data_IF_106456928788
#
_entry.id   IF_106456928788
#
_cell.length_a   1.000
_cell.length_b   1.000
_cell.length_c   1.000
_cell.angle_alpha   90.00
_cell.angle_beta   90.00
_cell.angle_gamma   90.00
#
_symmetry.space_group_name_H-M   'P 1'
#
loop_
_entity.id
_entity.type
_entity.pdbx_description
1 polymer ?
#
# COMPACT_ATOMS: atom_id res chain seq x y z
N UNK A 1 16.74 -15.90 -14.94
CA UNK A 1 16.02 -15.13 -15.83
C UNK A 1 17.24 -13.76 -16.40
N UNK A 2 16.99 -12.94 -17.24
CA UNK A 2 18.20 -12.04 -17.79
C UNK A 2 16.73 -11.19 -17.09
N UNK A 3 17.38 -9.93 -16.87
CA UNK A 3 16.92 -8.59 -16.29
C UNK A 3 17.49 -7.48 -17.13
N UNK A 4 17.12 -6.03 -18.09
CA UNK A 4 17.47 -5.42 -18.44
C UNK A 4 17.92 -4.42 -17.54
N UNK A 5 18.97 -3.71 -17.58
CA UNK A 5 20.23 -2.74 -16.55
C UNK A 5 19.81 -1.37 -18.03
N UNK A 6 19.30 -0.41 -16.82
CA UNK A 6 19.52 1.08 -17.60
C UNK A 6 20.90 1.60 -18.22
N UNK A 7 20.97 2.23 -19.08
CA UNK A 7 22.15 2.50 -19.72
C UNK A 7 22.09 4.02 -18.76
N UNK A 8 23.45 4.00 -18.73
CA UNK A 8 23.55 5.93 -17.71
C UNK A 8 22.94 6.87 -19.23
N UNK A 9 22.28 7.59 -18.22
CA UNK A 9 21.45 8.76 -19.32
C UNK A 9 22.15 9.96 -19.51
N UNK A 10 23.49 10.54 -18.83
CA UNK A 10 24.31 11.39 -19.21
C UNK A 10 23.71 12.56 -18.96
N UNK A 11 23.03 12.10 -17.48
CA UNK A 11 22.70 13.17 -16.51
C UNK A 11 22.11 12.48 -15.35
N UNK A 12 21.69 13.26 -14.35
CA UNK A 12 20.69 13.39 -12.95
C UNK A 12 20.53 14.91 -12.39
N UNK A 13 19.50 14.86 -12.01
CA UNK A 13 18.50 15.62 -10.82
C UNK A 13 17.50 15.02 -10.94
N UNK A 14 17.70 15.25 -9.11
CA UNK A 14 16.28 15.00 -8.36
C UNK A 14 15.44 16.20 -8.02
N UNK A 15 14.43 16.12 -7.79
CA UNK A 15 13.52 17.38 -7.21
C UNK A 15 12.50 16.97 -6.30
N UNK A 16 11.87 17.84 -5.36
CA UNK A 16 10.69 18.06 -4.63
C UNK A 16 9.74 18.78 -4.91
N UNK A 17 8.46 18.74 -5.10
CA UNK A 17 7.39 19.33 -5.10
C UNK A 17 6.61 19.22 -3.80
N UNK A 18 6.85 20.27 -2.81
CA UNK A 18 5.43 20.46 -1.93
C UNK A 18 3.98 20.64 -1.58
N UNK A 19 3.29 20.32 -1.37
CA UNK A 19 1.45 20.16 -1.78
C UNK A 19 1.52 20.64 -0.33
N UNK A 20 1.09 21.99 0.17
CA UNK A 20 0.74 22.45 1.35
C UNK A 20 -0.21 21.63 2.09
N UNK A 21 -1.72 21.64 1.27
CA UNK A 21 -2.61 20.93 2.06
C UNK A 21 -3.23 19.60 1.59
N UNK A 22 -3.85 19.17 2.98
CA UNK A 22 -4.76 17.94 2.16
C UNK A 22 -5.28 17.94 1.09
N UNK A 23 -6.47 18.70 0.87
CA UNK A 23 -7.02 18.91 0.01
C UNK A 23 -6.72 18.91 -1.77
N UNK A 24 -5.37 19.35 -1.56
CA UNK A 24 -4.82 19.56 -2.83
C UNK A 24 -4.18 18.59 -4.00
N UNK A 25 -4.23 17.25 -2.73
CA UNK A 25 -3.86 15.68 -3.33
C UNK A 25 -4.57 15.84 -4.46
N UNK A 26 -5.96 16.06 -4.93
CA UNK A 26 -6.95 15.94 -5.96
C UNK A 26 -5.89 16.78 -7.07
N UNK A 27 -6.35 17.87 -6.89
CA UNK A 27 -5.26 18.68 -8.22
C UNK A 27 -3.75 18.57 -8.60
N UNK A 28 -3.08 17.79 -7.38
CA UNK A 28 -1.87 17.63 -7.71
C UNK A 28 -1.89 16.09 -8.73
N UNK A 29 -2.45 15.44 -8.76
CA UNK A 29 -3.08 14.18 -9.28
C UNK A 29 -3.48 14.31 -10.91
N UNK A 30 -4.43 15.10 -10.89
CA UNK A 30 -5.01 15.81 -12.10
C UNK A 30 -3.75 16.40 -13.09
N UNK A 31 -2.69 17.20 -12.29
CA UNK A 31 -1.77 18.25 -13.08
C UNK A 31 -0.53 16.60 -13.60
N UNK A 32 -0.76 15.58 -12.72
CA UNK A 32 0.36 14.58 -13.06
C UNK A 32 0.16 14.20 -13.75
N UNK A 33 -0.80 13.60 -14.13
CA UNK A 33 -1.80 12.83 -15.08
C UNK A 33 -1.40 13.00 -16.34
N UNK A 34 -1.76 14.00 -16.95
CA UNK A 34 -0.99 14.75 -18.81
C UNK A 34 0.63 14.39 -18.37
N UNK A 35 1.18 15.12 -18.07
CA UNK A 35 2.94 14.90 -17.52
C UNK A 35 3.34 13.80 -17.58
N UNK A 36 2.56 12.53 -16.84
CA UNK A 36 3.00 11.79 -16.89
C UNK A 36 2.87 11.10 -18.36
N UNK A 37 1.49 10.58 -19.22
CA UNK A 37 1.59 9.98 -20.08
C UNK A 37 2.20 10.77 -21.63
N UNK A 38 2.48 12.13 -21.13
CA UNK A 38 3.59 12.75 -21.97
C UNK A 38 5.11 12.53 -21.73
N UNK A 39 5.39 11.70 -21.11
CA UNK A 39 6.83 11.21 -20.33
C UNK A 39 7.42 12.63 -19.92
N UNK A 40 6.92 13.51 -19.43
CA UNK A 40 7.26 14.73 -18.81
C UNK A 40 8.75 14.04 -17.62
N UNK A 41 7.54 13.74 -16.90
CA UNK A 41 8.14 12.52 -15.27
C UNK A 41 8.47 10.97 -16.50
N UNK A 42 9.90 11.38 -16.65
CA UNK A 42 10.29 9.58 -17.20
C UNK A 42 10.42 8.49 -16.29
N UNK A 43 10.52 9.00 -15.08
CA UNK A 43 10.96 8.19 -13.85
C UNK A 43 9.14 7.67 -13.07
N UNK A 44 9.71 6.70 -12.49
CA UNK A 44 8.35 6.51 -11.60
C UNK A 44 8.12 7.58 -10.61
N UNK A 45 7.37 8.70 -10.73
CA UNK A 45 7.36 9.93 -9.50
C UNK A 45 6.02 8.71 -7.99
N UNK A 46 6.49 9.44 -7.33
CA UNK A 46 5.93 9.26 -6.35
C UNK A 46 4.70 9.85 -4.72
N UNK A 47 3.78 10.19 -4.32
CA UNK A 47 3.27 11.13 -3.45
C UNK A 47 3.13 10.57 -2.34
N UNK A 48 4.06 11.28 -1.93
CA UNK A 48 3.94 10.65 -0.12
C UNK A 48 3.46 11.40 1.04
N UNK A 49 2.62 10.97 1.60
CA UNK A 49 1.65 11.31 3.08
C UNK A 49 2.83 12.08 3.84
N UNK A 50 2.83 13.15 4.63
CA UNK A 50 3.96 13.60 5.30
C UNK A 50 4.64 12.47 6.09
N UNK A 51 3.79 11.80 6.68
CA UNK A 51 3.64 11.17 7.63
C UNK A 51 4.59 9.67 7.17
N UNK A 52 5.23 9.55 5.93
CA UNK A 52 5.85 8.71 6.07
C UNK A 52 7.37 9.29 5.45
N UNK A 53 7.58 10.68 5.51
CA UNK A 53 8.27 11.22 5.50
C UNK A 53 9.03 11.75 6.82
N UNK A 54 8.06 11.89 7.72
CA UNK A 54 8.34 12.40 8.78
C UNK A 54 9.14 10.99 9.38
N UNK A 55 8.48 9.73 9.38
CA UNK A 55 8.96 8.49 9.87
C UNK A 55 10.12 8.22 9.85
N UNK A 56 10.56 8.30 8.64
CA UNK A 56 11.63 8.15 8.02
C UNK A 56 12.74 9.20 8.64
N UNK A 57 12.63 10.37 9.36
CA UNK A 57 13.59 11.21 9.88
C UNK A 57 13.45 10.96 11.95
N UNK A 58 12.23 10.03 12.27
CA UNK A 58 12.52 9.78 13.69
C UNK A 58 11.24 8.98 14.01
N UNK A 59 10.99 8.42 15.10
CA UNK A 59 10.46 7.71 15.26
C UNK A 59 9.39 8.70 16.16
N UNK A 60 7.91 8.38 15.92
CA UNK A 60 7.01 8.98 16.64
C UNK A 60 6.86 9.69 17.90
N UNK A 61 7.58 9.41 18.70
CA UNK A 61 8.20 10.00 20.11
C UNK A 61 8.42 11.20 19.62
N UNK A 62 9.31 11.45 18.98
CA UNK A 62 9.86 12.62 18.33
C UNK A 62 9.34 13.64 17.75
N UNK A 63 8.09 13.58 17.66
CA UNK A 63 7.15 14.17 16.92
C UNK A 63 5.86 14.35 17.96
N UNK A 64 5.43 13.53 18.77
CA UNK A 64 3.95 13.64 19.98
C UNK A 64 4.12 12.78 20.45
N UNK A 65 3.20 12.64 22.01
CA UNK A 65 3.73 11.68 22.87
C UNK A 65 2.16 10.96 23.00
N UNK A 66 1.26 11.63 22.54
CA UNK A 66 -0.09 10.91 22.91
C UNK A 66 -0.22 9.71 21.94
N UNK A 67 -0.71 8.99 22.39
CA UNK A 67 -0.80 7.50 21.71
C UNK A 67 -1.92 7.06 20.52
N UNK A 68 -2.77 8.16 20.17
CA UNK A 68 -3.92 8.08 19.59
C UNK A 68 -3.41 8.40 17.98
N UNK A 69 -4.44 8.41 17.01
CA UNK A 69 -3.73 9.02 15.65
C UNK A 69 -3.92 10.32 15.38
N UNK A 70 -2.60 10.69 14.73
CA UNK A 70 -2.51 12.19 14.36
C UNK A 70 -3.60 12.87 13.94
N UNK A 71 -3.83 14.11 14.71
CA UNK A 71 -5.21 15.17 13.82
C UNK A 71 -4.79 15.88 12.51
N UNK A 72 -5.08 16.56 11.93
CA UNK A 72 -4.73 17.49 10.96
C UNK A 72 -4.09 18.14 11.38
N UNK A 73 -4.15 19.37 12.38
CA UNK A 73 -3.72 19.80 13.27
C UNK A 73 -2.45 19.96 13.61
N UNK A 74 -2.17 18.29 13.97
CA UNK A 74 -0.81 17.54 14.38
C UNK A 74 0.27 17.21 13.56
N UNK A 75 -0.56 16.57 12.49
CA UNK A 75 -0.37 16.75 11.16
C UNK A 75 0.44 17.97 10.27
N UNK A 76 -0.45 19.22 10.44
CA UNK A 76 0.24 20.69 9.17
C UNK A 76 1.36 20.45 10.95
N UNK A 77 1.54 20.59 11.92
CA UNK A 77 2.74 21.18 12.87
C UNK A 77 3.91 20.03 12.05
N UNK A 78 3.92 19.03 11.91
CA UNK A 78 5.11 18.30 11.58
C UNK A 78 5.17 18.58 10.06
N UNK A 79 4.60 19.14 9.52
CA UNK A 79 4.43 19.54 8.02
C UNK A 79 5.33 20.81 7.62
N UNK A 80 4.96 22.05 9.25
CA UNK A 80 6.35 22.86 9.26
C UNK A 80 7.29 22.61 9.86
N UNK A 81 7.27 21.62 10.82
CA UNK A 81 8.61 21.43 11.19
C UNK A 81 9.74 20.45 10.71
N UNK A 82 9.04 19.87 9.39
CA UNK A 82 10.19 19.20 8.74
C UNK A 82 10.25 20.13 7.14
N UNK A 83 9.54 21.58 7.26
CA UNK A 83 9.27 22.20 5.84
C UNK A 83 9.48 21.18 4.68
N UNK A 84 8.28 20.53 4.95
CA UNK A 84 7.17 19.60 4.13
C UNK A 84 6.16 19.95 3.86
N UNK A 85 5.17 19.68 2.62
CA UNK A 85 3.78 19.79 2.57
C UNK A 85 3.17 18.24 3.02
N UNK A 86 1.78 18.62 3.49
CA UNK A 86 1.06 17.80 3.64
C UNK A 86 0.97 16.13 2.70
N UNK A 87 1.34 16.34 1.14
CA UNK A 87 1.79 15.69 0.47
C UNK A 87 3.21 15.83 -0.87
N UNK A 88 4.08 15.15 -0.11
CA UNK A 88 4.95 15.27 -1.25
C UNK A 88 5.16 14.60 -2.02
N UNK A 89 5.30 15.20 -3.78
CA UNK A 89 6.11 15.26 -4.85
C UNK A 89 7.11 14.71 -5.17
N UNK A 90 7.93 13.47 -4.96
CA UNK A 90 9.02 13.16 -5.08
C UNK A 90 9.77 12.59 -6.87
N UNK A 91 9.94 13.26 -7.08
CA UNK A 91 10.57 12.52 -8.22
C UNK A 91 11.96 13.15 -8.79
N UNK A 92 12.48 11.32 -9.03
CA UNK A 92 14.36 11.74 -9.71
C UNK A 92 14.31 10.05 -9.46
N UNK A 93 15.57 10.10 -10.38
CA UNK A 93 16.45 8.65 -10.48
C UNK A 93 17.31 8.50 -9.38
N UNK A 94 17.96 6.64 -9.00
CA UNK A 94 17.97 6.28 -7.59
C UNK A 94 18.66 7.19 -6.46
N UNK A 95 18.52 6.76 -5.12
CA UNK A 95 19.52 7.37 -4.14
C UNK A 95 19.43 6.45 -2.62
N UNK A 96 19.92 6.41 -1.71
CA UNK A 96 20.40 6.02 -0.16
C UNK A 96 19.71 5.11 0.71
N UNK A 97 20.50 4.98 1.54
CA UNK A 97 20.19 4.02 2.53
C UNK A 97 18.79 4.56 3.75
N UNK A 98 18.40 6.26 3.98
CA UNK A 98 17.86 6.89 5.19
C UNK A 98 16.57 6.37 4.88
N UNK A 99 16.06 5.91 3.10
CA UNK A 99 14.88 6.29 2.58
C UNK A 99 14.01 4.65 3.54
N UNK A 100 15.13 3.53 4.10
CA UNK A 100 14.39 2.67 4.40
C UNK A 100 14.24 2.11 5.72
N UNK A 101 13.90 3.39 6.47
CA UNK A 101 13.84 3.14 7.79
C UNK A 101 11.86 3.72 8.41
N UNK A 102 11.08 3.57 7.50
CA UNK A 102 9.98 3.56 7.75
C UNK A 102 9.03 2.95 8.89
N UNK A 103 10.16 1.72 9.51
CA UNK A 103 9.27 0.69 10.37
C UNK A 103 9.79 0.86 11.89
N UNK A 104 10.82 2.06 11.82
CA UNK A 104 11.04 2.40 13.07
C UNK A 104 10.01 4.01 13.96
N UNK A 105 8.95 3.77 12.99
CA UNK A 105 7.99 4.50 13.58
C UNK A 105 7.27 3.96 15.14
N UNK A 106 7.27 3.00 14.88
CA UNK A 106 7.25 2.38 16.43
C UNK A 106 8.57 1.60 17.00
N UNK A 107 8.30 1.23 18.29
CA UNK A 107 9.76 1.08 18.96
C UNK A 107 9.90 -0.28 18.66
N UNK A 108 9.04 -1.23 18.65
CA UNK A 108 9.00 -2.57 17.58
C UNK A 108 8.29 -2.79 16.24
N UNK A 109 8.51 -1.78 15.17
CA UNK A 109 7.69 -1.58 14.28
C UNK A 109 7.41 -2.86 13.34
N UNK A 110 6.55 -3.83 13.06
CA UNK A 110 6.41 -3.67 11.97
C UNK A 110 5.22 -3.35 10.40
N UNK A 111 5.61 -3.85 9.52
CA UNK A 111 4.93 -3.00 8.38
C UNK A 111 3.99 -4.16 7.64
N UNK A 112 1.94 -4.03 7.35
CA UNK A 112 1.90 -4.76 6.60
C UNK A 112 0.74 -3.93 4.98
N UNK A 113 1.33 -4.50 4.36
CA UNK A 113 0.86 -3.11 3.24
C UNK A 113 -0.81 -3.58 2.79
N UNK A 114 -1.32 -2.80 2.45
CA UNK A 114 -2.17 -2.43 1.82
C UNK A 114 -2.54 -1.81 0.12
N UNK A 115 -2.42 -2.34 -0.97
CA UNK A 115 -1.44 -1.97 -1.94
C UNK A 115 -2.82 -2.54 -3.36
N UNK A 116 -3.75 -1.59 -3.53
CA UNK A 116 -5.20 -1.48 -4.23
C UNK A 116 -4.29 -0.75 -5.50
N UNK A 117 -5.04 -0.76 -6.48
CA UNK A 117 -4.90 -0.18 -7.77
C UNK A 117 -5.65 1.06 -7.74
N UNK A 118 -5.28 2.50 -8.09
CA UNK A 118 -6.42 3.36 -8.55
C UNK A 118 -5.73 3.91 -10.05
N UNK A 119 -6.79 4.61 -10.62
CA UNK A 119 -6.77 5.01 -11.64
C UNK A 119 -5.91 6.78 -11.20
N UNK A 120 -4.83 7.35 -12.50
CA UNK A 120 -4.76 8.22 -12.26
C UNK A 120 -5.43 9.73 -12.11
N UNK A 121 -6.30 9.24 -11.46
CA UNK A 121 -7.25 10.53 -11.30
C UNK A 121 -7.32 11.18 -10.05
N UNK A 122 -8.07 12.56 -9.27
CA UNK A 122 -8.04 13.01 -8.60
C UNK A 122 -9.22 12.44 -7.72
N UNK A 123 -10.47 12.26 -8.63
CA UNK A 123 -11.32 11.47 -8.30
C UNK A 123 -10.81 10.38 -7.55
N UNK A 124 -10.56 9.44 -8.17
CA UNK A 124 -10.14 7.88 -7.57
C UNK A 124 -9.12 8.19 -6.28
N UNK A 125 -7.94 9.19 -6.68
CA UNK A 125 -7.09 9.24 -5.00
C UNK A 125 -7.80 9.22 -4.17
N UNK A 126 -8.66 10.57 -4.67
CA UNK A 126 -9.39 11.05 -2.87
C UNK A 126 -10.32 10.49 -2.49
N UNK A 127 -10.98 9.53 -2.97
CA UNK A 127 -12.13 8.36 -2.63
C UNK A 127 -11.23 7.14 -2.42
N UNK A 128 -10.18 6.98 -2.80
CA UNK A 128 -9.56 5.77 -1.82
C UNK A 128 -9.05 6.14 -0.41
N UNK A 129 -7.87 7.01 -0.80
CA UNK A 129 -7.19 7.98 -0.12
C UNK A 129 -8.34 7.86 1.09
N UNK A 130 -9.40 8.71 1.17
CA UNK A 130 -10.52 9.06 2.41
C UNK A 130 -11.06 7.29 3.12
N UNK A 131 -11.36 6.67 1.93
CA UNK A 131 -11.82 5.17 2.51
C UNK A 131 -10.70 4.74 3.42
N UNK A 132 -9.24 4.53 2.94
CA UNK A 132 -8.52 4.12 3.58
C UNK A 132 -8.02 4.50 4.71
N UNK A 133 -7.92 6.27 4.95
CA UNK A 133 -7.71 7.12 6.26
C UNK A 133 -8.83 6.61 7.22
N UNK A 134 -10.07 6.84 6.48
CA UNK A 134 -11.10 6.21 7.58
C UNK A 134 -10.85 5.55 8.58
N UNK A 135 -10.45 3.97 7.72
CA UNK A 135 -10.87 2.60 8.12
C UNK A 135 -9.55 2.68 8.83
N UNK A 136 -8.46 3.03 8.57
CA UNK A 136 -7.00 3.39 9.56
C UNK A 136 -7.20 3.73 11.37
N UNK A 137 -7.90 5.40 10.89
CA UNK A 137 -7.86 6.09 11.89
C UNK A 137 -9.11 4.87 13.34
N UNK A 138 -10.35 4.81 12.37
CA UNK A 138 -11.28 3.75 13.05
C UNK A 138 -10.56 2.54 13.97
N UNK A 139 -9.79 1.86 13.73
CA UNK A 139 -8.98 1.02 13.91
C UNK A 139 -7.69 1.53 14.78
N UNK A 140 -7.38 2.65 15.11
CA UNK A 140 -6.44 3.59 15.79
C UNK A 140 -5.49 3.51 15.08
N UNK A 141 -4.83 3.17 14.37
CA UNK A 141 -3.67 3.54 13.15
C UNK A 141 -3.73 4.70 12.49
N UNK A 142 -2.40 5.32 12.74
CA UNK A 142 -1.75 5.76 11.63
C UNK A 142 -1.98 5.89 10.22
N UNK A 143 -2.42 6.88 9.44
CA UNK A 143 -2.22 6.18 8.02
C UNK A 143 -1.07 7.18 7.72
N UNK A 144 -0.44 6.27 7.13
CA UNK A 144 0.83 6.19 6.36
C UNK A 144 0.47 5.58 4.95
N UNK A 145 0.97 6.24 3.32
CA UNK A 145 0.75 5.69 2.26
C UNK A 145 1.67 6.82 1.32
N UNK A 146 1.83 5.70 0.34
CA UNK A 146 2.15 6.56 -1.35
C UNK A 146 1.50 6.07 -2.25
N UNK A 147 1.13 7.11 -3.18
CA UNK A 147 0.92 6.49 -4.66
C UNK A 147 2.25 6.51 -5.44
N UNK A 148 2.60 5.34 -6.17
CA UNK A 148 3.54 5.35 -7.00
C UNK A 148 2.70 5.32 -8.64
N UNK A 149 2.98 6.33 -9.30
CA UNK A 149 2.23 6.67 -10.44
C UNK A 149 2.81 5.83 -11.50
N UNK A 150 2.63 5.28 -12.37
CA UNK A 150 2.48 4.15 -13.23
C UNK A 150 1.71 5.33 -14.94
N UNK A 151 1.99 4.60 -15.64
CA UNK A 151 1.67 5.63 -16.95
C UNK A 151 0.19 5.75 -16.81
N UNK A 152 -0.71 4.66 -16.85
CA UNK A 152 -2.17 4.56 -16.68
C UNK A 152 -3.07 4.53 -15.49
N UNK A 153 -2.24 3.95 -14.01
CA UNK A 153 -2.62 3.49 -13.19
C UNK A 153 -1.29 4.32 -12.01
N UNK A 154 -2.19 4.06 -10.57
CA UNK A 154 -1.23 4.15 -9.34
C UNK A 154 -1.60 3.09 -8.71
N UNK A 155 -0.36 2.69 -8.16
CA UNK A 155 -0.29 1.85 -7.14
C UNK A 155 -0.46 2.79 -5.73
N UNK A 156 -1.53 2.27 -5.07
CA UNK A 156 -1.56 3.31 -3.65
C UNK A 156 -1.27 2.14 -2.28
N UNK A 157 0.19 2.66 -2.15
CA UNK A 157 0.37 1.81 -0.99
C UNK A 157 0.44 2.45 0.28
N UNK A 158 -0.63 1.29 0.63
CA UNK A 158 -0.97 1.99 2.23
C UNK A 158 -0.36 1.06 3.19
N UNK A 159 0.75 1.67 4.19
CA UNK A 159 1.17 0.76 4.52
C UNK A 159 1.17 1.06 6.60
N UNK A 160 0.46 -0.06 6.82
CA UNK A 160 0.19 -0.58 8.49
C UNK A 160 1.28 -0.05 9.20
N UNK A 161 1.29 0.61 10.13
CA UNK A 161 3.06 0.16 11.05
C UNK A 161 2.47 -0.30 12.52
N UNK A 162 2.62 -1.35 12.87
CA UNK A 162 2.02 -1.48 14.32
C UNK A 162 3.25 -2.28 15.13
N UNK A 163 3.23 -2.03 16.71
CA UNK A 163 4.01 -3.18 17.20
C UNK A 163 3.89 -4.60 16.85
N UNK A 164 5.04 -5.38 16.36
CA UNK A 164 5.03 -7.03 16.16
C UNK A 164 5.08 -7.46 17.65
N UNK A 165 5.31 -7.02 18.66
CA UNK A 165 5.39 -8.07 19.95
C UNK A 165 3.76 -7.76 21.04
N UNK A 166 3.33 -6.88 20.53
CA UNK A 166 1.84 -6.61 20.69
C UNK A 166 0.85 -7.21 20.28
N UNK A 167 0.33 -8.36 20.12
CA UNK A 167 -0.61 -9.51 19.76
C UNK A 167 -1.94 -8.68 19.30
N UNK A 168 -2.55 -7.83 20.02
CA UNK A 168 -3.72 -7.35 19.66
C UNK A 168 -3.86 -5.85 18.88
N UNK A 169 -2.54 -5.21 18.55
CA UNK A 169 -2.39 -4.51 17.22
C UNK A 169 -2.00 -5.32 15.83
N UNK A 170 -1.56 -6.65 16.09
CA UNK A 170 -1.29 -7.61 15.12
C UNK A 170 -2.65 -8.06 14.64
N UNK A 171 -3.79 -8.16 15.78
CA UNK A 171 -4.99 -8.79 15.49
C UNK A 171 -5.59 -7.88 14.80
N UNK A 172 -5.53 -6.41 14.78
CA UNK A 172 -6.26 -5.54 14.30
C UNK A 172 -6.07 -4.96 13.26
N UNK A 173 -4.52 -4.83 12.68
CA UNK A 173 -3.87 -4.50 11.69
C UNK A 173 -4.56 -5.89 10.48
N UNK A 174 -4.70 -7.34 10.83
CA UNK A 174 -5.03 -8.23 10.09
C UNK A 174 -6.40 -7.82 9.50
N UNK A 175 -7.56 -7.69 10.55
CA UNK A 175 -8.54 -7.53 10.22
C UNK A 175 -9.02 -6.36 9.36
N UNK A 176 -8.32 -4.95 10.12
CA UNK A 176 -7.87 -3.82 8.79
C UNK A 176 -8.09 -4.41 7.37
N UNK A 177 -7.25 -4.67 7.66
CA UNK A 177 -6.76 -5.19 5.96
C UNK A 177 -7.95 -6.08 5.41
N UNK A 178 -8.36 -6.99 5.63
CA UNK A 178 -9.36 -8.11 5.26
C UNK A 178 -10.37 -7.21 5.30
N UNK A 179 -10.87 -5.98 6.21
CA UNK A 179 -12.14 -5.34 5.85
C UNK A 179 -12.05 -4.27 4.36
N UNK A 180 -10.19 -3.61 4.53
CA UNK A 180 -9.62 -2.90 3.50
C UNK A 180 -10.20 -3.50 2.07
N UNK A 181 -9.56 -4.96 1.85
CA UNK A 181 -9.81 -5.42 0.66
C UNK A 181 -11.49 -5.79 0.20
N UNK A 182 -11.86 -6.46 0.96
CA UNK A 182 -13.87 -6.17 0.89
C UNK A 182 -14.38 -5.06 0.61
N UNK A 183 -13.81 -3.51 1.23
CA UNK A 183 -14.41 -2.33 1.22
C UNK A 183 -13.97 -1.86 -0.45
N UNK A 184 -12.84 -1.89 -0.62
CA UNK A 184 -11.99 -1.72 -2.14
C UNK A 184 -12.47 -2.21 -3.08
N UNK A 185 -12.80 -3.91 -3.07
CA UNK A 185 -13.50 -4.52 -3.97
C UNK A 185 -14.52 -4.21 -4.59
N UNK A 186 -15.76 -4.11 -3.34
CA UNK A 186 -16.94 -3.32 -3.59
C UNK A 186 -17.03 -1.88 -4.55
N UNK A 187 -15.96 -1.17 -4.56
CA UNK A 187 -15.76 0.06 -5.56
C UNK A 187 -14.72 -0.40 -6.94
N UNK A 188 -15.15 -1.45 -6.94
CA UNK A 188 -14.07 -1.90 -8.49
C UNK A 188 -12.09 -1.66 -8.44
N UNK A 189 -11.65 -1.33 -6.94
CA UNK A 189 -10.35 -1.35 -7.07
C UNK A 189 -9.99 -3.00 -6.17
N UNK A 190 -8.73 -3.47 -7.20
CA UNK A 190 -8.25 -4.31 -7.08
C UNK A 190 -6.77 -4.24 -6.21
N UNK A 191 -6.33 -5.41 -5.14
CA UNK A 191 -5.12 -5.44 -5.00
C UNK A 191 -4.27 -5.89 -5.78
N UNK A 192 -2.82 -4.99 -6.32
CA UNK A 192 -1.97 -5.99 -7.44
C UNK A 192 -1.15 -7.08 -6.62
N UNK A 193 -0.81 -7.15 -5.26
CA UNK A 193 -0.06 -7.94 -3.96
C UNK A 193 -0.64 -7.80 -3.16
N UNK A 194 -0.33 -8.95 -1.96
CA UNK A 194 -0.07 -8.59 -0.52
C UNK A 194 0.68 -9.77 -0.06
N UNK A 195 0.50 -9.89 1.64
CA UNK A 195 0.82 -10.71 2.18
C UNK A 195 0.00 -12.16 1.85
N UNK A 196 1.09 -13.00 2.65
CA UNK A 196 0.64 -14.61 2.53
C UNK A 196 -0.57 -14.82 3.04
N UNK A 197 -0.92 -14.65 4.29
CA UNK A 197 -2.17 -14.96 4.86
C UNK A 197 -3.74 -14.01 4.01
N UNK A 198 -3.28 -12.74 3.40
CA UNK A 198 -4.08 -12.30 2.61
C UNK A 198 -4.66 -13.29 0.91
N UNK A 199 -4.17 -14.04 0.68
CA UNK A 199 -3.86 -14.20 -0.97
C UNK A 199 -5.03 -14.55 -1.62
N UNK A 200 -6.16 -15.93 -0.22
CA UNK A 200 -6.68 -16.64 -1.07
C UNK A 200 -7.96 -15.25 -0.84
N UNK A 201 -8.26 -14.51 0.09
CA UNK A 201 -9.40 -13.36 -0.21
C UNK A 201 -9.27 -12.45 -1.42
N UNK A 202 -7.71 -12.11 -1.51
CA UNK A 202 -7.53 -11.35 -2.70
C UNK A 202 -7.82 -11.93 -3.61
N UNK A 203 -7.65 -13.52 -3.85
CA UNK A 203 -7.76 -13.98 -5.28
C UNK A 203 -9.52 -14.15 -5.52
N UNK A 204 -10.11 -14.38 -4.63
CA UNK A 204 -11.50 -14.29 -4.23
C UNK A 204 -12.48 -12.98 -5.02
N UNK A 205 -11.32 -11.58 -4.99
CA UNK A 205 -12.34 -10.75 -5.39
C UNK A 205 -11.88 -10.19 -6.98
N UNK A 206 -10.80 -11.01 -7.49
CA UNK A 206 -10.71 -11.12 -9.26
C UNK A 206 -12.16 -12.19 -9.55
N UNK A 207 -13.60 -12.33 -9.51
CA UNK A 207 -14.33 -13.51 -9.82
C UNK A 207 -15.12 -13.12 -10.48
N UNK A 208 -14.79 -12.41 -11.93
CA UNK A 208 -15.70 -12.05 -12.88
C UNK A 208 -15.86 -13.67 -13.69
N UNK A 209 -17.25 -13.63 -14.08
CA UNK A 209 -17.55 -14.43 -15.01
C UNK A 209 -17.39 -16.15 -14.07
N UNK A 210 -17.89 -16.26 -12.74
CA UNK A 210 -17.97 -17.22 -12.23
C UNK A 210 -16.32 -17.78 -11.41
N UNK A 211 -15.35 -16.87 -11.26
CA UNK A 211 -13.60 -17.02 -11.13
C UNK A 211 -13.07 -17.87 -12.15
N UNK A 212 -13.45 -17.23 -13.42
CA UNK A 212 -12.52 -17.93 -14.61
C UNK A 212 -11.40 -17.61 -14.61
N UNK A 213 -10.88 -16.46 -14.30
CA UNK A 213 -9.79 -16.78 -13.87
C UNK A 213 -9.00 -17.79 -13.33
N UNK A 214 -9.67 -17.84 -12.03
CA UNK A 214 -9.08 -18.87 -11.08
C UNK A 214 -9.10 -20.05 -11.99
N UNK A 215 -10.25 -20.93 -12.66
CA UNK A 215 -10.56 -21.48 -12.69
C UNK A 215 -9.17 -22.11 -14.38
N UNK A 216 -8.97 -21.33 -14.66
CA UNK A 216 -7.76 -21.32 -15.79
C UNK A 216 -6.47 -21.33 -15.27
N UNK A 217 -6.28 -20.99 -13.99
CA UNK A 217 -4.79 -20.73 -13.56
C UNK A 217 -4.68 -21.85 -12.37
N UNK A 218 -5.87 -22.12 -12.25
CA UNK A 218 -5.67 -23.99 -11.49
C UNK A 218 -5.52 -25.26 -12.33
N UNK A 219 -6.22 -24.73 -13.82
CA UNK A 219 -5.80 -26.13 -14.47
C UNK A 219 -4.77 -26.42 -15.19
N UNK A 220 -3.84 -24.80 -15.56
CA UNK A 220 -2.45 -24.86 -15.58
C UNK A 220 -1.74 -25.30 -14.66
N UNK A 221 -1.73 -24.99 -13.17
CA UNK A 221 -1.10 -25.90 -11.99
C UNK A 221 -1.11 -27.00 -12.59
N UNK A 222 -2.27 -27.39 -12.21
CA UNK A 222 -2.25 -28.78 -12.28
C UNK A 222 -1.80 -29.98 -13.34
N UNK A 223 -1.83 -29.31 -14.87
CA UNK A 223 -1.39 -29.85 -15.93
C UNK A 223 0.25 -30.06 -15.50
N UNK A 224 0.90 -28.28 -14.81
CA UNK A 224 2.26 -28.13 -14.84
C UNK A 224 2.95 -29.05 -13.85
N UNK A 225 2.40 -29.00 -12.55
CA UNK A 225 2.33 -29.83 -11.04
C UNK A 225 1.54 -30.90 -10.85
N UNK A 226 1.45 -31.97 -11.69
CA UNK A 226 0.35 -32.67 -10.92
C UNK A 226 0.35 -33.57 -9.68
N UNK A 227 1.45 -33.63 -9.15
CA UNK A 227 1.84 -33.89 -7.39
C UNK A 227 1.61 -32.41 -6.47
N UNK A 228 1.89 -30.81 -6.81
CA UNK A 228 1.29 -30.11 -6.41
C UNK A 228 2.45 -29.89 -5.87
N UNK A 229 3.86 -29.74 -6.24
CA UNK A 229 5.28 -29.57 -5.25
C UNK A 229 5.45 -28.22 -5.03
N UNK A 230 5.68 -27.59 -5.84
CA UNK A 230 5.66 -26.11 -6.34
C UNK A 230 4.34 -25.65 -5.33
N UNK A 231 5.10 -24.23 -4.66
CA UNK A 231 4.18 -23.15 -4.09
C UNK A 231 2.72 -23.36 -3.94
N UNK A 232 2.09 -24.50 -3.42
CA UNK A 232 0.67 -24.34 -3.80
C UNK A 232 -0.65 -23.75 -2.77
N UNK A 233 0.07 -22.41 -2.12
CA UNK A 233 -1.19 -21.63 -2.11
C UNK A 233 -0.59 -20.20 -2.42
N UNK A 234 0.17 -20.05 -3.69
CA UNK A 234 0.79 -18.83 -3.68
C UNK A 234 -0.24 -18.22 -4.78
N UNK A 235 -0.96 -16.95 -4.63
CA UNK A 235 -1.78 -16.22 -4.84
C UNK A 235 -3.21 -16.70 -4.77
N UNK A 236 -3.63 -17.74 -3.90
CA UNK A 236 -4.35 -18.77 -3.86
C UNK A 236 -4.96 -19.62 -4.75
N UNK A 237 -4.09 -19.87 -5.63
CA UNK A 237 -4.17 -20.68 -6.56
C UNK A 237 -3.15 -22.34 -6.00
N UNK A 238 -4.64 -23.42 -5.78
CA UNK A 238 -4.59 -24.44 -4.62
C UNK A 238 -4.31 -26.05 -6.07
N UNK A 239 -3.42 -26.80 -6.00
CA UNK A 239 -3.83 -28.13 -6.44
C UNK A 239 -5.03 -28.61 -5.90
N UNK A 240 -5.32 -29.68 -7.05
CA UNK A 240 -6.55 -30.68 -6.72
C UNK A 240 -6.39 -31.56 -5.67
N UNK A 241 -5.02 -31.65 -5.31
CA UNK A 241 -4.42 -32.81 -3.84
C UNK A 241 -4.96 -31.83 -2.76
N UNK A 242 -5.24 -30.69 -2.52
CA UNK A 242 -5.44 -29.88 -1.86
C UNK A 242 -6.50 -29.11 -1.45
N UNK A 243 -7.10 -29.02 -0.15
CA UNK A 243 -8.21 -28.66 0.39
C UNK A 243 -8.11 -27.08 0.90
N UNK A 244 -8.08 -25.43 0.33
CA UNK A 244 -7.39 -24.91 1.04
C UNK A 244 -8.26 -24.80 1.91
N UNK A 245 -9.74 -25.07 2.32
CA UNK A 245 -9.81 -24.81 3.89
C UNK A 245 -9.30 -25.02 4.81
N UNK A 246 -8.65 -26.17 4.80
CA UNK A 246 -7.74 -27.15 5.87
C UNK A 246 -6.36 -25.96 5.83
N UNK A 247 -5.96 -25.34 5.39
CA UNK A 247 -5.06 -24.37 5.60
C UNK A 247 -5.61 -23.19 5.73
N UNK A 248 -6.75 -22.64 5.92
CA UNK A 248 -7.39 -21.34 6.00
C UNK A 248 -6.86 -20.55 7.57
N UNK A 249 -6.40 -19.68 7.06
CA UNK A 249 -5.89 -19.24 9.06
C UNK A 249 -7.19 -19.01 9.73
N UNK A 250 -7.47 -19.52 10.79
CA UNK A 250 -8.72 -19.43 11.45
C UNK A 250 -8.65 -17.74 11.85
N UNK A 251 -9.60 -16.86 12.30
CA UNK A 251 -9.57 -15.77 12.58
C UNK A 251 -9.57 -16.11 14.67
N UNK A 252 -8.77 -15.60 14.88
CA UNK A 252 -8.30 -15.66 16.11
C UNK A 252 -9.07 -14.68 16.79
N UNK A 253 -9.85 -15.69 18.11
CA UNK A 253 -11.26 -14.59 18.31
C UNK A 253 -11.08 -13.24 18.37
N UNK A 254 -11.73 -12.60 17.56
CA UNK A 254 -11.46 -11.11 18.23
C UNK A 254 -12.97 -11.35 19.62
N UNK A 255 -12.19 -11.16 20.33
CA UNK A 255 -13.01 -10.54 21.45
C UNK A 255 -13.34 -9.41 21.37
N UNK A 256 -14.50 -9.01 20.68
CA UNK A 256 -15.36 -7.71 20.49
C UNK A 256 -14.55 -6.32 20.51
N UNK A 257 -14.91 -5.87 19.44
CA UNK A 257 -14.27 -4.58 19.16
C UNK A 257 -15.59 -3.65 19.58
#
# INVERSE_FOLDING_TARGET
>A
MGIWLMVNPGGYQSNLITIPKDEDLHQAIEIIRPLRTSMVPQNVPTVRHVLLDAAVMGSRDKFTTSNKPLNDKELDEISEKLNLGRWNIYRALYGPEPIRKVINWLPNGAHLFFSPIAKVTGDDAVAQYALTRKRCEEAGFDFIGTFVVGMREMHHTVCLVFDRLDPEPCRRAHALIRQLIDDAAKKGWGEYRTHLALMDQIAQTYNFNNNAQMHLNTTIKNALDPKGILPPDKNGIWPSGYNAKDFALSPQRSTKL
#
